data_IF_433428111339
#
_entry.id   IF_433428111339
#
_cell.length_a   1.000
_cell.length_b   1.000
_cell.length_c   1.000
_cell.angle_alpha   90.00
_cell.angle_beta   90.00
_cell.angle_gamma   90.00
#
_symmetry.space_group_name_H-M   'P 1'
#
loop_
_entity.id
_entity.type
_entity.pdbx_description
1 polymer ?
#
# COMPACT_ATOMS: atom_id res chain seq x y z
N UNK A 1 6.87 4.72 -18.82
CA UNK A 1 6.08 5.56 -18.02
C UNK A 1 6.41 5.13 -16.71
N UNK A 2 6.38 6.05 -15.78
CA UNK A 2 6.70 6.12 -14.35
C UNK A 2 5.41 5.72 -13.35
N UNK A 3 5.38 4.99 -12.24
CA UNK A 3 4.34 4.38 -12.04
C UNK A 3 4.09 5.79 -11.52
N UNK A 4 2.52 6.34 -11.43
CA UNK A 4 2.37 7.22 -9.91
C UNK A 4 2.71 6.67 -8.90
N UNK A 5 2.79 7.50 -7.69
CA UNK A 5 3.30 6.87 -6.33
C UNK A 5 1.49 6.24 -5.59
N UNK A 6 0.51 6.40 -5.95
CA UNK A 6 -0.12 5.96 -5.73
C UNK A 6 -0.38 4.41 -6.25
N UNK A 7 0.28 4.13 -7.30
CA UNK A 7 0.00 2.83 -7.92
C UNK A 7 1.09 2.03 -7.09
N UNK A 8 2.18 2.60 -6.56
CA UNK A 8 3.14 2.02 -5.94
C UNK A 8 2.37 1.96 -4.62
N UNK A 9 2.20 2.20 -3.96
CA UNK A 9 1.45 2.11 -2.65
C UNK A 9 0.86 1.27 -2.90
N UNK A 10 -0.24 1.53 -3.67
CA UNK A 10 -1.15 0.00 -3.23
C UNK A 10 -0.76 -1.18 -3.79
N UNK A 11 0.36 -1.09 -4.59
CA UNK A 11 0.88 -2.67 -4.85
C UNK A 11 1.36 -2.97 -3.21
N UNK A 12 2.59 -2.14 -2.83
CA UNK A 12 2.77 -1.88 -1.84
C UNK A 12 2.18 -2.46 -0.54
N UNK A 13 0.58 -2.23 0.21
CA UNK A 13 -0.33 -2.34 0.73
C UNK A 13 -0.94 -4.19 0.50
N UNK A 14 -0.91 -4.22 -1.33
CA UNK A 14 -1.56 -5.29 -1.30
C UNK A 14 -0.46 -6.70 -1.40
N UNK A 15 0.62 -5.80 -1.06
CA UNK A 15 1.98 -7.10 -0.60
C UNK A 15 1.92 -7.48 0.90
N UNK A 16 1.52 -6.32 1.10
CA UNK A 16 1.93 -6.56 2.63
C UNK A 16 0.77 -7.11 3.61
N UNK A 17 -0.38 -6.88 2.58
CA UNK A 17 -1.75 -7.94 3.39
C UNK A 17 -1.30 -9.21 2.64
N UNK A 18 -0.99 -9.51 2.10
CA UNK A 18 -0.45 -11.13 1.46
C UNK A 18 0.11 -11.47 2.55
N UNK A 19 1.32 -10.95 3.30
CA UNK A 19 1.65 -11.37 4.40
C UNK A 19 1.27 -11.29 5.60
N UNK A 20 0.06 -11.35 5.47
CA UNK A 20 -0.83 -11.26 6.78
C UNK A 20 -2.48 -12.21 6.63
N UNK A 21 -1.65 -13.11 5.91
CA UNK A 21 -2.70 -14.45 6.08
C UNK A 21 -4.44 -14.34 5.62
N UNK A 22 -5.13 -14.15 6.27
CA UNK A 22 -6.68 -13.89 6.01
C UNK A 22 -6.92 -13.26 4.66
N UNK A 23 -6.35 -12.46 4.22
CA UNK A 23 -6.49 -12.09 2.13
C UNK A 23 -5.46 -12.88 1.48
N UNK A 24 -4.61 -13.69 2.06
CA UNK A 24 -3.84 -14.24 1.03
C UNK A 24 -4.24 -14.81 -0.52
N UNK A 25 -5.34 -15.60 -0.30
CA UNK A 25 -6.17 -16.40 -1.01
C UNK A 25 -7.04 -15.41 -2.25
N UNK A 26 -7.15 -14.47 -1.26
CA UNK A 26 -8.71 -13.68 -2.41
C UNK A 26 -7.91 -12.04 -2.62
N UNK A 27 -7.46 -12.45 -3.87
CA UNK A 27 -6.75 -11.14 -4.36
C UNK A 27 -7.46 -10.27 -4.54
N UNK A 28 -9.01 -10.60 -5.08
CA UNK A 28 -9.50 -9.02 -5.60
C UNK A 28 -10.02 -8.17 -4.43
N UNK A 29 -10.44 -9.03 -3.03
CA UNK A 29 -10.71 -8.41 -1.56
C UNK A 29 -9.28 -8.04 -1.47
N UNK A 30 -8.55 -8.56 -1.58
CA UNK A 30 -6.85 -7.85 -0.84
C UNK A 30 -6.07 -6.23 -1.79
N UNK A 31 -6.71 -6.45 -3.14
CA UNK A 31 -6.34 -5.32 -3.66
C UNK A 31 -7.31 -4.27 -3.68
N UNK A 32 -9.02 -4.51 -3.28
CA UNK A 32 -9.66 -3.38 -2.60
C UNK A 32 -9.74 -2.86 -1.16
N UNK A 33 -8.74 -3.79 -0.40
CA UNK A 33 -8.83 -3.25 0.77
C UNK A 33 -6.92 -1.83 0.63
N UNK A 34 -6.50 -2.81 -0.15
CA UNK A 34 -4.97 -2.19 -0.58
C UNK A 34 -5.58 -0.20 -1.05
N UNK A 35 -6.72 -0.67 -2.23
CA UNK A 35 -6.72 0.95 -2.46
C UNK A 35 -7.58 1.88 -1.56
N UNK A 36 -8.54 1.23 -0.79
CA UNK A 36 -9.12 1.82 0.69
C UNK A 36 -8.08 2.49 1.44
N UNK A 37 -6.96 1.57 1.98
CA UNK A 37 -6.13 2.06 3.13
C UNK A 37 -5.02 3.35 2.41
N UNK A 38 -5.10 3.21 0.83
CA UNK A 38 -4.28 3.72 0.34
C UNK A 38 -5.13 5.36 0.26
N UNK A 39 -6.27 5.28 -0.13
CA UNK A 39 -7.12 6.27 -0.11
C UNK A 39 -7.23 7.02 1.47
N UNK A 40 -7.40 6.04 2.61
CA UNK A 40 -7.84 6.90 3.71
C UNK A 40 -6.95 7.44 4.20
N UNK A 41 -5.19 6.48 4.22
CA UNK A 41 -4.12 6.85 4.87
C UNK A 41 -3.15 8.35 4.61
N UNK A 42 -3.76 8.06 2.81
CA UNK A 42 -2.43 8.91 2.47
C UNK A 42 -3.36 10.43 1.36
N UNK A 43 -2.92 11.41 1.80
CA UNK A 43 -3.51 12.27 0.89
C UNK A 43 -3.11 12.72 -0.69
N UNK A 44 -3.18 13.80 -1.37
CA UNK A 44 -2.61 14.11 -2.38
C UNK A 44 -1.97 14.78 -2.47
N UNK A 45 -1.60 15.72 -1.35
CA UNK A 45 -0.05 16.27 -0.48
C UNK A 45 1.14 15.56 -0.09
N UNK A 46 0.53 14.26 0.67
CA UNK A 46 1.77 12.88 0.52
C UNK A 46 1.86 12.13 -0.87
N UNK A 47 1.06 11.93 -1.88
CA UNK A 47 1.58 11.86 -2.84
C UNK A 47 2.76 12.84 -3.93
N UNK A 48 2.75 13.66 -4.01
CA UNK A 48 3.17 14.99 -4.00
C UNK A 48 5.15 14.76 -3.67
N UNK A 49 4.58 15.70 -2.26
CA UNK A 49 5.51 14.84 -1.24
C UNK A 49 6.43 13.56 -1.86
N UNK A 50 6.69 12.82 -1.53
CA UNK A 50 6.80 11.39 -2.16
C UNK A 50 7.03 10.97 -3.11
N UNK A 51 7.09 11.82 -4.33
CA UNK A 51 7.53 11.89 -5.85
C UNK A 51 8.22 10.92 -6.25
N UNK A 52 9.73 11.42 -4.77
CA UNK A 52 11.08 10.35 -5.10
C UNK A 52 10.86 8.56 -4.43
N UNK A 53 9.81 8.42 -3.81
CA UNK A 53 9.43 7.19 -3.55
C UNK A 53 9.53 5.78 -4.42
N UNK A 54 10.62 5.46 -4.20
CA UNK A 54 10.94 3.98 -4.51
C UNK A 54 10.24 2.76 -4.55
N UNK A 55 10.00 2.14 -5.20
CA UNK A 55 8.85 0.78 -4.66
C UNK A 55 9.15 0.21 -3.39
N UNK A 56 10.75 0.17 -2.91
CA UNK A 56 11.25 -0.47 -1.68
C UNK A 56 10.94 0.22 -0.77
N UNK A 57 10.64 1.35 -0.62
CA UNK A 57 10.38 2.86 0.28
C UNK A 57 8.82 2.36 0.97
N UNK A 58 8.10 2.66 -0.64
CA UNK A 58 7.09 2.28 -0.43
C UNK A 58 6.17 0.78 0.23
N UNK A 59 7.01 -0.51 -0.41
CA UNK A 59 6.86 -1.64 0.40
C UNK A 59 7.49 -1.38 2.06
N UNK A 60 8.12 -0.68 2.82
CA UNK A 60 8.33 -0.50 3.36
C UNK A 60 7.31 -0.23 4.35
N UNK A 61 7.18 1.42 4.44
CA UNK A 61 5.96 2.30 4.32
C UNK A 61 4.70 1.27 4.77
N UNK A 62 4.09 0.80 3.66
CA UNK A 62 2.96 -0.41 3.53
C UNK A 62 3.17 -1.50 4.72
N UNK A 63 4.26 -1.84 4.61
CA UNK A 63 4.59 -3.05 5.67
C UNK A 63 4.05 -2.73 7.20
N UNK A 64 4.83 -1.29 7.52
CA UNK A 64 5.11 -1.08 9.05
C UNK A 64 3.52 -0.42 9.16
N UNK A 65 2.58 -0.13 8.62
CA UNK A 65 1.25 -0.02 8.53
C UNK A 65 0.43 -0.65 8.53
N UNK A 66 0.42 -1.59 8.19
CA UNK A 66 -0.36 -3.18 8.02
C UNK A 66 -0.15 -3.40 9.16
N UNK A 67 1.48 -3.65 9.64
CA UNK A 67 1.46 -4.22 11.06
C UNK A 67 0.93 -3.74 11.93
N UNK A 68 1.06 -2.50 12.29
CA UNK A 68 0.29 -1.44 12.97
C UNK A 68 -1.16 -1.89 13.18
N UNK A 69 -1.84 -2.28 11.70
CA UNK A 69 -3.47 -1.80 11.78
C UNK A 69 -3.70 -3.66 12.24
N UNK A 70 -2.84 -4.42 11.97
CA UNK A 70 -3.39 -5.81 12.20
C UNK A 70 -3.27 -5.94 13.93
N UNK A 71 -2.67 -5.70 14.80
CA UNK A 71 -1.93 -5.74 15.98
C UNK A 71 -3.51 -4.72 16.87
#
# INVERSE_FOLDING_TARGET
>A
MMKSNRKRLVRAYDKALKAFDDLRRNKRQRRKWARMLVSEWHNEDFFLEARHMTQEDADQLAYDNVYYMMW
#
